data_IF_818767754021
#
_entry.id   IF_818767754021
#
_cell.length_a   1.000
_cell.length_b   1.000
_cell.length_c   1.000
_cell.angle_alpha   90.00
_cell.angle_beta   90.00
_cell.angle_gamma   90.00
#
_symmetry.space_group_name_H-M   'P 1'
#
loop_
_entity.id
_entity.type
_entity.pdbx_description
1 polymer ?
#
# COMPACT_ATOMS: atom_id res chain seq x y z
N UNK A 1 7.89 -55.69 16.54
CA UNK A 1 7.50 -54.96 15.01
C UNK A 1 6.92 -54.03 15.57
N UNK A 2 6.99 -52.65 15.00
CA UNK A 2 6.70 -51.46 15.24
C UNK A 2 7.28 -50.40 16.27
N UNK A 3 8.17 -49.78 16.10
CA UNK A 3 9.03 -48.68 16.51
C UNK A 3 9.49 -47.71 15.96
N UNK A 4 9.22 -47.28 14.99
CA UNK A 4 9.29 -46.21 13.94
C UNK A 4 8.49 -45.80 13.15
N UNK A 5 7.32 -45.39 13.78
CA UNK A 5 6.60 -44.55 12.82
C UNK A 5 6.12 -43.24 13.71
N UNK A 6 7.02 -43.09 14.64
CA UNK A 6 6.80 -41.85 15.80
C UNK A 6 7.49 -40.59 15.88
N UNK A 7 8.39 -40.56 14.93
CA UNK A 7 9.51 -39.29 14.74
C UNK A 7 10.00 -38.53 13.73
N UNK A 8 8.33 -38.09 12.87
CA UNK A 8 8.43 -37.39 12.07
C UNK A 8 7.47 -36.40 11.90
N UNK A 9 6.72 -35.83 12.82
CA UNK A 9 6.26 -34.64 13.33
C UNK A 9 6.73 -33.60 13.91
N UNK A 10 8.00 -33.42 14.66
CA UNK A 10 8.20 -32.55 15.30
C UNK A 10 9.36 -31.33 14.77
N UNK A 11 8.89 -31.03 13.50
CA UNK A 11 9.75 -29.64 12.74
C UNK A 11 8.82 -29.15 12.20
N UNK A 12 8.56 -27.69 12.63
CA UNK A 12 7.96 -26.57 12.33
C UNK A 12 7.17 -25.95 13.47
N UNK A 13 7.52 -25.38 14.59
CA UNK A 13 7.45 -24.32 15.79
C UNK A 13 7.89 -23.55 16.16
N UNK A 14 9.23 -23.19 15.57
CA UNK A 14 10.13 -22.35 15.84
C UNK A 14 9.06 -20.37 16.41
N UNK A 15 8.93 -21.11 17.77
CA UNK A 15 8.23 -19.83 18.10
C UNK A 15 9.81 -18.81 19.12
N UNK A 16 9.59 -17.87 18.54
CA UNK A 16 10.88 -17.09 19.27
C UNK A 16 9.98 -16.49 20.66
N UNK A 17 10.13 -17.62 21.70
CA UNK A 17 9.65 -16.57 22.55
C UNK A 17 11.00 -15.90 23.47
N UNK A 18 10.90 -14.53 23.47
CA UNK A 18 11.97 -13.47 23.71
C UNK A 18 11.10 -13.76 25.33
N UNK A 19 11.99 -14.25 26.28
CA UNK A 19 11.62 -13.99 27.74
C UNK A 19 12.52 -12.64 28.35
N UNK A 20 11.25 -11.63 28.39
CA UNK A 20 11.66 -10.52 29.31
C UNK A 20 11.87 -10.66 30.64
N UNK A 21 12.49 -10.77 31.62
CA UNK A 21 12.67 -11.01 32.59
C UNK A 21 12.15 -9.71 33.33
N UNK A 22 11.48 -9.57 34.09
CA UNK A 22 11.29 -8.27 34.55
C UNK A 22 12.08 -7.78 36.28
N UNK A 23 12.94 -6.95 35.73
CA UNK A 23 13.50 -6.44 37.51
C UNK A 23 12.89 -4.83 37.44
N UNK A 24 12.45 -4.87 38.50
CA UNK A 24 11.09 -3.66 39.33
C UNK A 24 12.16 -2.06 38.81
N UNK A 25 11.94 -1.43 38.07
CA UNK A 25 12.12 0.11 38.70
C UNK A 25 12.21 0.76 37.87
N UNK A 26 11.45 1.22 36.73
CA UNK A 26 11.54 2.61 35.77
C UNK A 26 10.28 2.10 35.09
N UNK A 27 9.22 3.20 34.80
CA UNK A 27 8.36 3.37 33.83
C UNK A 27 9.32 3.67 32.37
N UNK A 28 9.95 2.73 31.87
CA UNK A 28 10.62 2.76 30.43
C UNK A 28 9.44 2.48 29.53
N UNK A 29 9.59 3.61 28.32
CA UNK A 29 7.67 3.45 27.19
C UNK A 29 8.25 2.48 26.65
N UNK A 30 8.23 1.15 26.34
CA UNK A 30 8.37 0.42 25.53
C UNK A 30 7.52 0.19 23.88
N UNK A 31 9.11 1.09 23.68
CA UNK A 31 9.03 0.75 21.82
C UNK A 31 8.80 -0.30 21.26
N UNK A 32 7.46 -0.65 20.96
CA UNK A 32 7.20 -1.76 20.26
C UNK A 32 7.91 -2.02 19.02
N UNK A 33 9.26 -2.67 19.62
CA UNK A 33 9.95 -3.30 18.43
C UNK A 33 8.70 -4.03 17.62
N UNK A 34 8.48 -3.49 16.60
CA UNK A 34 7.66 -3.87 15.61
C UNK A 34 8.90 -5.11 14.76
N UNK A 35 8.47 -6.52 14.49
CA UNK A 35 8.96 -7.53 14.02
C UNK A 35 9.24 -7.01 12.66
N UNK A 36 10.41 -6.59 11.82
CA UNK A 36 11.24 -6.32 10.32
C UNK A 36 10.06 -7.81 9.69
N UNK A 37 8.70 -7.44 8.93
CA UNK A 37 7.87 -8.21 8.57
C UNK A 37 9.35 -8.13 7.31
N UNK A 38 8.59 -9.51 6.61
CA UNK A 38 9.18 -9.80 5.35
C UNK A 38 8.11 -9.22 4.04
N UNK A 39 9.05 -8.69 3.17
CA UNK A 39 8.02 -7.69 2.22
C UNK A 39 6.95 -8.89 1.86
N UNK A 40 6.31 -8.47 1.02
CA UNK A 40 4.99 -9.76 0.56
C UNK A 40 4.36 -8.71 -0.21
N UNK A 41 4.41 -8.78 -1.62
CA UNK A 41 3.54 -8.32 -2.69
C UNK A 41 2.61 -9.33 -3.59
N UNK A 42 1.81 -9.67 -3.43
CA UNK A 42 1.15 -11.02 -4.25
C UNK A 42 0.37 -10.62 -5.10
N UNK A 43 0.17 -10.99 -5.93
CA UNK A 43 -1.27 -10.37 -7.22
C UNK A 43 -2.30 -11.66 -6.51
N UNK A 44 -3.76 -10.95 -6.88
CA UNK A 44 -4.92 -11.91 -6.09
C UNK A 44 -5.19 -13.11 -7.70
N UNK A 45 -4.39 -12.91 -8.71
CA UNK A 45 -4.85 -13.68 -9.69
C UNK A 45 -3.50 -13.42 -10.28
N UNK A 46 -2.94 -15.59 -10.00
CA UNK A 46 -2.05 -15.48 -10.74
C UNK A 46 -2.10 -16.21 -12.35
N UNK A 47 -2.90 -16.41 -12.52
CA UNK A 47 -3.21 -16.68 -13.97
C UNK A 47 -3.18 -15.94 -14.83
N UNK A 48 -3.57 -14.55 -14.84
CA UNK A 48 -3.89 -13.29 -15.90
C UNK A 48 -3.01 -12.28 -15.07
N UNK A 49 -2.17 -12.58 -14.66
CA UNK A 49 -1.31 -11.38 -13.39
C UNK A 49 -0.32 -10.28 -14.12
N UNK A 50 -0.20 -9.28 -14.07
CA UNK A 50 1.43 -8.55 -14.35
C UNK A 50 2.24 -9.32 -13.26
N UNK A 51 3.62 -9.85 -14.31
CA UNK A 51 4.47 -10.04 -13.48
C UNK A 51 5.28 -9.55 -12.24
N UNK A 52 5.19 -10.21 -11.40
CA UNK A 52 6.64 -9.14 -10.32
C UNK A 52 8.19 -10.27 -10.54
N UNK A 53 8.67 -8.97 -10.25
CA UNK A 53 10.52 -9.50 -10.54
C UNK A 53 10.89 -8.87 -9.27
N UNK A 54 11.76 -9.27 -8.84
CA UNK A 54 12.66 -8.88 -7.58
C UNK A 54 13.81 -9.66 -7.65
N UNK A 55 14.97 -8.58 -7.61
CA UNK A 55 16.50 -8.34 -8.17
C UNK A 55 17.09 -6.83 -6.57
N UNK A 56 17.96 -7.82 -5.88
CA UNK A 56 18.58 -6.60 -5.10
C UNK A 56 17.57 -5.42 -4.14
N UNK A 57 16.53 -6.38 -3.32
CA UNK A 57 15.62 -5.79 -2.87
C UNK A 57 14.76 -4.84 -3.90
N UNK A 58 14.52 -4.88 -5.01
CA UNK A 58 13.77 -4.03 -5.92
C UNK A 58 12.55 -4.73 -6.55
N UNK A 59 11.30 -4.68 -6.14
CA UNK A 59 10.37 -5.15 -6.65
C UNK A 59 9.93 -4.90 -7.74
N UNK A 60 9.84 -4.87 -9.26
CA UNK A 60 9.27 -4.36 -10.17
C UNK A 60 8.10 -5.66 -10.80
N UNK A 61 6.79 -4.39 -10.77
CA UNK A 61 5.32 -4.70 -10.49
C UNK A 61 4.54 -4.81 -11.51
N UNK A 62 4.67 -5.20 -12.66
CA UNK A 62 4.03 -5.40 -14.23
C UNK A 62 2.36 -5.15 -13.81
N UNK A 63 1.83 -4.25 -14.26
CA UNK A 63 -0.08 -3.95 -14.21
C UNK A 63 -0.84 -5.52 -14.97
N UNK A 64 -1.45 -5.72 -14.11
CA UNK A 64 -2.08 -6.85 -14.50
C UNK A 64 -2.89 -6.73 -16.08
N UNK A 65 -3.24 -5.36 -16.36
CA UNK A 65 -3.94 -5.27 -17.63
C UNK A 65 -3.88 -4.00 -17.60
N UNK A 66 -3.51 -3.15 -19.09
CA UNK A 66 -3.33 -1.62 -19.32
C UNK A 66 -4.77 -1.37 -20.77
N UNK A 67 -5.69 -0.68 -20.33
CA UNK A 67 -6.47 -0.58 -21.37
C UNK A 67 -6.94 0.75 -21.57
N UNK A 68 -6.61 1.56 -22.70
CA UNK A 68 -6.90 3.20 -22.72
C UNK A 68 -5.52 3.76 -21.89
N UNK A 69 -6.04 4.47 -21.25
CA UNK A 69 -5.06 5.52 -20.15
C UNK A 69 -4.97 5.11 -18.88
N UNK A 70 -5.49 4.16 -18.02
CA UNK A 70 -6.10 2.95 -16.84
C UNK A 70 -5.29 1.37 -17.37
N UNK A 71 -4.17 1.90 -16.32
CA UNK A 71 -3.16 0.33 -16.00
C UNK A 71 -3.89 -0.37 -14.26
N UNK A 72 -4.04 -1.29 -14.34
CA UNK A 72 -4.41 -1.97 -13.29
C UNK A 72 -3.67 -3.09 -12.12
N UNK A 73 -4.18 -3.42 -10.95
CA UNK A 73 -3.40 -4.29 -10.27
C UNK A 73 -4.39 -5.03 -9.27
N UNK A 74 -4.73 -6.05 -9.25
CA UNK A 74 -4.97 -6.73 -7.73
C UNK A 74 -4.42 -7.40 -7.24
N UNK A 75 -4.45 -7.16 -6.18
CA UNK A 75 -2.70 -8.02 -4.90
C UNK A 75 -3.88 -8.55 -3.87
N UNK A 76 -3.49 -9.77 -3.59
CA UNK A 76 -4.05 -10.40 -2.35
C UNK A 76 -3.41 -9.71 -1.00
N UNK A 77 -2.21 -9.28 -1.36
CA UNK A 77 -1.62 -8.45 0.05
C UNK A 77 -0.39 -7.88 -0.80
N UNK A 78 -0.25 -6.34 0.03
CA UNK A 78 0.84 -5.58 -0.62
C UNK A 78 1.53 -5.13 0.50
N UNK A 79 2.21 -5.73 1.02
CA UNK A 79 3.22 -5.22 2.17
C UNK A 79 4.73 -5.35 1.53
N UNK A 80 5.23 -4.03 2.16
CA UNK A 80 6.59 -3.36 1.69
C UNK A 80 7.61 -2.82 2.80
N UNK A 81 8.43 -3.70 3.20
CA UNK A 81 9.15 -3.90 4.23
C UNK A 81 10.32 -2.50 3.81
N UNK A 82 10.46 -2.07 4.96
CA UNK A 82 11.77 -1.11 5.19
C UNK A 82 13.28 -1.34 4.38
N UNK A 83 14.13 -0.45 3.49
CA UNK A 83 15.06 -0.87 2.65
C UNK A 83 14.13 -1.67 1.34
N UNK A 84 13.29 -1.83 0.93
CA UNK A 84 12.90 -2.52 0.13
C UNK A 84 12.27 -1.45 -1.21
N UNK A 85 12.45 -1.43 -2.41
CA UNK A 85 11.86 -1.07 -3.21
C UNK A 85 10.83 -1.62 -4.10
N UNK A 86 9.64 -0.58 -4.22
CA UNK A 86 8.88 -1.67 -5.23
C UNK A 86 8.20 -0.50 -5.98
N UNK A 87 8.71 -0.67 -7.69
CA UNK A 87 8.78 0.01 -8.82
C UNK A 87 7.38 -0.33 -9.89
N UNK A 88 5.96 0.32 -9.50
CA UNK A 88 5.11 -0.09 -10.06
C UNK A 88 5.11 0.73 -11.13
N UNK A 89 4.82 -0.26 -12.48
CA UNK A 89 4.78 0.03 -13.70
C UNK A 89 3.56 0.65 -14.38
N UNK A 90 3.47 1.72 -14.94
CA UNK A 90 2.15 2.03 -15.96
C UNK A 90 2.09 2.07 -16.90
N UNK A 91 2.90 0.77 -17.57
CA UNK A 91 3.00 0.51 -19.16
C UNK A 91 3.25 -1.24 -18.54
N UNK A 92 2.70 -2.00 -19.84
CA UNK A 92 2.48 -3.53 -19.96
C UNK A 92 2.80 -3.18 -21.51
N UNK A 93 3.42 -4.41 -22.46
CA UNK A 93 3.68 -4.96 -23.68
C UNK A 93 3.32 -3.72 -25.00
N UNK A 94 3.87 -2.75 -24.77
CA UNK A 94 4.35 -0.92 -25.15
C UNK A 94 3.06 -0.36 -25.30
N UNK A 95 1.64 -0.44 -24.14
CA UNK A 95 1.00 0.26 -24.25
C UNK A 95 1.32 0.78 -22.85
N UNK A 96 1.25 2.12 -22.88
CA UNK A 96 1.33 3.15 -21.67
C UNK A 96 -0.19 3.73 -20.91
N UNK A 97 -0.18 3.29 -19.88
CA UNK A 97 -1.46 4.35 -18.71
C UNK A 97 -0.86 5.64 -17.98
N UNK A 98 -1.82 6.97 -18.13
CA UNK A 98 -1.61 8.04 -16.80
C UNK A 98 -1.90 7.40 -15.83
N UNK A 99 -3.07 6.50 -15.95
CA UNK A 99 -3.28 6.24 -14.08
C UNK A 99 -3.22 4.43 -14.02
N UNK A 100 -2.84 4.34 -12.77
CA UNK A 100 -2.21 3.25 -12.20
C UNK A 100 -3.44 3.06 -10.65
N UNK A 101 -4.15 1.57 -10.82
CA UNK A 101 -5.49 1.55 -10.04
C UNK A 101 -4.96 0.08 -9.25
N UNK A 102 -4.56 0.39 -8.19
CA UNK A 102 -4.22 -1.19 -7.33
C UNK A 102 -5.04 -0.98 -6.31
N UNK A 103 -5.69 -2.49 -6.92
CA UNK A 103 -6.86 -3.02 -5.85
C UNK A 103 -6.39 -3.76 -5.05
N UNK A 104 -6.63 -3.96 -3.47
CA UNK A 104 -5.78 -4.83 -2.33
C UNK A 104 -6.89 -4.92 -1.52
N UNK A 105 -6.84 -6.78 -1.29
CA UNK A 105 -7.82 -7.10 -0.38
C UNK A 105 -7.53 -7.13 0.81
N UNK A 106 -6.14 -7.30 1.36
CA UNK A 106 -5.49 -6.95 2.71
C UNK A 106 -5.20 -5.25 2.93
N UNK A 107 -5.00 -5.03 4.18
CA UNK A 107 -4.63 -3.91 4.53
C UNK A 107 -2.83 -3.95 3.67
N UNK A 108 -3.12 -2.21 3.18
CA UNK A 108 -1.62 -1.87 2.59
C UNK A 108 -0.95 -1.52 3.61
N UNK A 109 0.58 -2.03 3.39
CA UNK A 109 1.52 -1.18 4.79
C UNK A 109 2.67 -1.63 3.90
N UNK A 110 3.06 0.23 3.85
CA UNK A 110 4.20 0.59 3.06
C UNK A 110 5.34 0.79 3.89
N UNK A 111 6.23 0.40 4.54
CA UNK A 111 7.73 0.50 4.98
C UNK A 111 8.65 1.32 4.32
N UNK A 112 8.88 0.16 3.27
CA UNK A 112 10.07 0.71 1.86
C UNK A 112 9.27 1.87 1.31
N UNK A 113 10.38 2.11 -0.30
CA UNK A 113 10.07 3.47 -1.11
C UNK A 113 9.20 2.79 -2.47
N UNK A 114 7.78 3.24 -2.96
CA UNK A 114 7.06 3.27 -4.13
C UNK A 114 7.76 4.35 -5.10
N UNK A 115 7.67 3.64 -5.97
CA UNK A 115 7.66 4.39 -7.08
C UNK A 115 6.72 4.12 -7.94
N UNK A 116 6.09 4.81 -8.63
CA UNK A 116 5.40 5.06 -9.63
C UNK A 116 5.78 5.46 -11.13
N UNK A 117 5.99 4.17 -11.96
CA UNK A 117 6.71 4.67 -13.37
C UNK A 117 6.68 5.01 -14.53
N UNK A 118 6.16 5.76 -15.48
CA UNK A 118 5.52 5.84 -16.63
C UNK A 118 6.62 5.08 -17.29
N UNK A 119 7.59 4.92 -16.94
CA UNK A 119 8.90 4.53 -18.31
C UNK A 119 9.74 4.11 -17.09
N UNK A 120 10.76 3.07 -17.71
CA UNK A 120 11.87 2.58 -17.48
C UNK A 120 12.49 3.50 -16.00
N UNK A 121 13.11 5.00 -16.33
CA UNK A 121 13.31 5.90 -15.45
C UNK A 121 12.73 6.84 -14.93
N UNK A 122 11.10 7.36 -15.52
CA UNK A 122 10.38 8.42 -14.82
C UNK A 122 9.43 8.27 -14.03
N UNK A 123 9.31 9.27 -12.72
CA UNK A 123 8.70 8.41 -11.69
C UNK A 123 7.43 10.06 -12.18
N UNK A 124 6.00 9.56 -12.20
CA UNK A 124 4.74 9.99 -12.48
C UNK A 124 3.59 9.31 -12.48
N UNK A 125 2.33 9.69 -13.10
CA UNK A 125 1.13 9.31 -13.26
C UNK A 125 0.27 9.04 -12.03
N UNK A 126 -1.04 8.77 -12.41
CA UNK A 126 -2.34 9.12 -10.55
C UNK A 126 -2.13 7.94 -10.73
N UNK A 127 -1.87 7.80 -8.96
CA UNK A 127 -1.55 6.22 -8.17
C UNK A 127 -2.92 6.32 -7.59
N UNK A 128 -3.87 5.44 -7.90
CA UNK A 128 -4.77 5.00 -6.76
C UNK A 128 -4.32 3.88 -5.64
N UNK A 129 -4.86 3.92 -4.32
CA UNK A 129 -4.50 2.83 -3.61
C UNK A 129 -5.95 2.72 -2.95
N UNK A 130 -6.76 1.52 -3.10
CA UNK A 130 -8.07 1.14 -2.69
C UNK A 130 -7.59 -0.36 -2.17
N UNK A 131 -8.31 -0.38 -0.90
CA UNK A 131 -8.34 -1.37 0.37
C UNK A 131 -9.59 -0.74 1.06
N UNK A 132 -10.17 -2.15 1.56
CA UNK A 132 -11.40 -1.73 2.16
C UNK A 132 -10.86 -1.99 3.36
N UNK A 133 -9.67 -2.82 4.23
CA UNK A 133 -9.00 -2.37 5.09
C UNK A 133 -7.99 -1.29 5.52
N UNK A 134 -8.19 -0.73 4.83
CA UNK A 134 -7.01 0.82 4.87
C UNK A 134 -5.57 0.38 4.60
N UNK A 135 -4.57 1.81 4.82
CA UNK A 135 -3.51 1.41 4.24
C UNK A 135 -2.72 1.89 5.34
N UNK A 136 -1.15 1.50 5.63
CA UNK A 136 -0.46 2.00 6.66
C UNK A 136 0.96 2.51 5.91
N UNK A 137 1.30 4.20 5.44
CA UNK A 137 2.49 4.30 5.15
C UNK A 137 3.46 4.68 6.69
N UNK A 138 3.80 3.54 6.72
CA UNK A 138 5.00 3.87 7.84
C UNK A 138 6.35 4.55 8.57
N UNK A 139 7.28 5.10 9.25
CA UNK A 139 7.91 6.42 9.62
C UNK A 139 9.25 6.32 8.30
N UNK A 140 8.96 4.89 7.59
CA UNK A 140 10.05 4.79 6.54
C UNK A 140 9.44 4.49 5.34
N UNK A 141 8.31 4.53 5.19
CA UNK A 141 7.90 4.52 4.26
C UNK A 141 7.97 5.86 3.14
N UNK A 142 7.96 5.32 1.72
CA UNK A 142 8.22 6.90 1.01
C UNK A 142 7.12 6.28 -0.59
N UNK A 143 6.25 6.91 -0.75
CA UNK A 143 5.47 6.70 -2.10
C UNK A 143 6.13 8.05 -2.78
N UNK A 144 6.37 7.60 -3.93
CA UNK A 144 6.80 8.84 -5.47
C UNK A 144 5.86 8.65 -6.53
N UNK A 145 4.65 9.32 -6.66
CA UNK A 145 3.73 9.43 -8.20
C UNK A 145 4.00 10.93 -8.65
N UNK A 146 3.12 11.07 -9.98
CA UNK A 146 2.37 12.28 -10.14
C UNK A 146 1.36 13.06 -9.08
N UNK A 147 0.23 11.59 -8.79
CA UNK A 147 -0.50 11.80 -7.74
C UNK A 147 -1.16 10.69 -7.44
N UNK A 148 -1.19 11.01 -6.00
CA UNK A 148 -2.05 9.65 -5.19
C UNK A 148 -3.47 10.17 -4.55
N UNK A 149 -4.12 9.03 -4.93
CA UNK A 149 -5.08 8.93 -4.25
C UNK A 149 -5.52 7.32 -3.37
N UNK A 150 -5.67 7.31 -1.98
CA UNK A 150 -5.77 6.37 -1.07
C UNK A 150 -7.19 6.18 -0.53
N UNK A 151 -8.20 4.78 -0.85
CA UNK A 151 -9.48 5.52 -0.50
C UNK A 151 -9.44 3.86 0.29
N UNK A 152 -10.48 3.63 0.89
CA UNK A 152 -10.99 2.76 1.87
C UNK A 152 -12.62 2.36 1.40
N UNK A 153 -12.52 1.31 0.21
CA UNK A 153 -13.65 1.40 -0.25
C UNK A 153 -14.80 0.32 0.46
N UNK A 154 -16.11 0.71 0.75
CA UNK A 154 -16.96 0.10 1.05
C UNK A 154 -16.96 -1.90 0.29
N UNK A 155 -16.88 -2.88 1.39
CA UNK A 155 -16.53 -4.36 0.97
C UNK A 155 -17.55 -4.59 -0.48
N UNK A 156 -18.74 -4.12 -0.90
CA UNK A 156 -19.47 -4.10 -1.93
C UNK A 156 -18.75 -3.80 -3.11
N UNK A 157 -18.79 -2.68 -2.80
CA UNK A 157 -18.12 -2.01 -3.77
C UNK A 157 -16.87 -2.40 -4.97
N UNK A 158 -15.80 -3.02 -3.38
CA UNK A 158 -14.71 -3.09 -4.02
C UNK A 158 -14.53 -4.89 -4.51
N UNK A 159 -15.68 -5.59 -3.66
CA UNK A 159 -16.20 -7.04 -4.53
C UNK A 159 -16.48 -7.04 -6.05
N UNK A 160 -17.17 -6.15 -6.51
CA UNK A 160 -18.18 -5.67 -7.39
C UNK A 160 -17.03 -5.58 -8.60
N UNK A 161 -15.98 -5.08 -7.99
CA UNK A 161 -15.05 -4.12 -9.44
C UNK A 161 -13.49 -5.31 -8.96
N UNK A 162 -14.16 -6.35 -8.22
CA UNK A 162 -12.66 -7.49 -8.19
C UNK A 162 -13.27 -8.94 -8.88
N UNK A 163 -13.08 -9.04 -10.49
CA UNK A 163 -13.60 -10.22 -10.97
C UNK A 163 -12.47 -11.46 -10.95
N UNK A 164 -12.46 -12.52 -10.30
CA UNK A 164 -11.61 -13.59 -10.27
C UNK A 164 -10.11 -13.26 -10.13
N UNK A 165 -9.92 -12.38 -9.60
CA UNK A 165 -8.77 -11.62 -8.82
C UNK A 165 -8.00 -10.63 -9.64
N UNK A 166 -8.98 -9.95 -10.92
CA UNK A 166 -8.69 -8.86 -11.86
C UNK A 166 -9.62 -7.96 -11.55
N UNK A 167 -8.78 -6.49 -11.17
CA UNK A 167 -9.77 -5.24 -11.22
C UNK A 167 -10.36 -4.81 -12.25
N UNK A 168 -11.55 -4.93 -12.06
CA UNK A 168 -12.25 -4.22 -13.19
C UNK A 168 -13.17 -2.66 -13.24
N UNK A 169 -11.99 -2.03 -13.97
CA UNK A 169 -11.93 -0.54 -13.39
C UNK A 169 -12.54 0.44 -14.88
N UNK A 170 -13.09 1.02 -14.94
CA UNK A 170 -14.30 1.46 -16.21
C UNK A 170 -13.89 3.04 -16.33
N UNK A 171 -13.68 4.00 -17.18
CA UNK A 171 -13.59 5.16 -17.31
C UNK A 171 -14.87 6.36 -15.89
N UNK A 172 -16.09 5.47 -16.19
CA UNK A 172 -16.86 5.83 -15.22
C UNK A 172 -16.61 5.71 -13.69
N UNK A 173 -16.16 4.49 -13.63
CA UNK A 173 -15.47 4.45 -12.19
C UNK A 173 -14.68 5.60 -11.44
N UNK A 174 -13.44 5.49 -12.22
CA UNK A 174 -12.80 6.76 -12.31
C UNK A 174 -13.01 8.22 -11.96
N UNK A 175 -14.30 8.20 -13.09
CA UNK A 175 -15.11 9.51 -12.77
C UNK A 175 -15.71 9.27 -11.43
N UNK A 176 -16.29 8.65 -10.87
CA UNK A 176 -16.82 8.54 -9.26
C UNK A 176 -15.53 8.61 -8.41
N UNK A 177 -14.12 7.69 -8.84
CA UNK A 177 -13.17 8.07 -7.78
C UNK A 177 -12.91 9.72 -7.86
N UNK A 178 -12.73 10.18 -8.55
CA UNK A 178 -12.49 11.41 -8.31
C UNK A 178 -13.47 12.65 -8.19
N UNK A 179 -14.27 12.09 -8.19
CA UNK A 179 -15.80 12.82 -7.51
C UNK A 179 -16.37 12.75 -5.91
N UNK A 180 -15.20 11.43 -5.60
CA UNK A 180 -15.22 10.87 -4.64
C UNK A 180 -16.78 10.36 -4.10
N UNK A 181 -17.55 9.99 -4.99
CA UNK A 181 -18.66 9.11 -5.07
C UNK A 181 -18.34 7.27 -4.50
N UNK A 182 -17.63 7.22 -4.50
CA UNK A 182 -17.29 5.81 -4.15
C UNK A 182 -17.71 5.33 -2.73
N UNK A 183 -18.20 4.64 -1.88
CA UNK A 183 -19.24 4.23 -0.91
C UNK A 183 -17.83 4.33 0.06
N UNK A 184 -17.38 4.45 1.20
CA UNK A 184 -16.54 3.89 2.42
C UNK A 184 -16.44 2.66 2.97
N UNK A 185 -15.59 2.11 3.43
CA UNK A 185 -16.14 0.87 4.55
C UNK A 185 -16.04 1.50 5.92
N UNK A 186 -17.03 1.60 6.60
CA UNK A 186 -17.19 2.07 8.13
C UNK A 186 -15.76 1.77 8.91
N UNK A 187 -15.38 0.85 8.70
CA UNK A 187 -13.98 0.73 9.89
C UNK A 187 -12.39 0.87 8.86
N UNK A 188 -12.87 1.14 7.80
CA UNK A 188 -11.59 1.46 7.32
C UNK A 188 -10.82 2.99 7.64
N UNK A 189 -9.07 2.43 7.68
CA UNK A 189 -8.54 3.65 8.71
C UNK A 189 -6.95 3.62 7.32
N UNK A 190 -6.45 5.26 7.26
CA UNK A 190 -4.94 5.58 6.22
C UNK A 190 -4.87 5.82 7.64
N UNK A 191 -3.18 5.61 7.90
CA UNK A 191 -2.07 5.97 8.14
C UNK A 191 -1.03 6.03 8.25
N UNK A 192 -0.80 7.71 7.87
CA UNK A 192 0.67 8.28 7.24
C UNK A 192 1.47 8.53 7.91
N UNK A 193 2.61 7.63 8.85
CA UNK A 193 3.76 8.32 10.01
C UNK A 193 4.92 8.16 8.45
N UNK A 194 4.87 7.99 7.13
CA UNK A 194 6.15 8.40 6.06
C UNK A 194 5.66 9.92 5.45
N UNK A 195 6.23 9.19 4.31
CA UNK A 195 6.51 10.78 3.13
C UNK A 195 5.29 10.11 1.71
N UNK A 196 4.19 11.16 1.18
CA UNK A 196 3.82 11.36 0.01
C UNK A 196 4.48 12.54 -0.41
N UNK A 197 5.26 11.67 -1.80
CA UNK A 197 5.45 12.73 -2.90
C UNK A 197 4.74 12.98 -3.89
N UNK A 198 4.53 14.09 -4.68
CA UNK A 198 3.36 14.03 -5.38
C UNK A 198 3.36 14.93 -6.46
N UNK A 199 3.40 15.08 -7.87
CA UNK A 199 3.96 16.32 -8.73
C UNK A 199 1.96 17.41 -8.46
N UNK A 200 1.05 16.57 -8.32
CA UNK A 200 -0.01 17.08 -8.77
C UNK A 200 -1.18 17.12 -7.65
N UNK A 201 -0.62 16.03 -6.66
CA UNK A 201 -2.25 15.85 -5.85
C UNK A 201 -1.58 14.63 -4.93
N UNK A 202 -2.60 15.16 -3.69
CA UNK A 202 -2.99 14.27 -2.38
C UNK A 202 -4.39 13.68 -1.96
N UNK A 203 -4.75 12.89 -2.44
CA UNK A 203 -6.02 12.72 -2.07
C UNK A 203 -6.71 11.07 -0.83
N UNK A 204 -7.09 11.86 0.09
CA UNK A 204 -7.10 10.63 1.01
C UNK A 204 -8.41 10.69 1.21
N UNK A 205 -9.24 9.13 1.40
CA UNK A 205 -10.62 9.13 1.78
C UNK A 205 -10.70 7.94 2.45
N UNK A 206 -11.00 8.03 4.06
CA UNK A 206 -11.51 7.12 4.73
C UNK A 206 -12.45 7.81 5.68
N UNK A 207 -13.39 6.97 6.65
CA UNK A 207 -13.90 7.53 7.90
C UNK A 207 -12.82 7.99 8.60
N UNK A 208 -11.50 7.05 8.85
CA UNK A 208 -10.48 7.29 9.76
C UNK A 208 -9.26 7.93 9.50
N UNK A 209 -8.96 9.12 9.15
CA UNK A 209 -7.28 9.55 8.50
C UNK A 209 -6.25 10.38 9.69
N UNK A 210 -5.22 9.80 9.83
CA UNK A 210 -4.42 9.77 10.98
C UNK A 210 -3.02 9.74 9.93
N UNK A 211 -2.28 11.40 10.46
CA UNK A 211 -1.27 11.76 9.79
C UNK A 211 -0.28 12.03 10.67
N UNK A 212 1.00 11.51 10.93
CA UNK A 212 1.95 11.93 12.11
C UNK A 212 1.73 11.47 13.01
N UNK A 213 1.20 10.39 13.13
CA UNK A 213 0.66 9.62 14.39
C UNK A 213 1.44 9.04 15.78
N UNK A 214 2.53 8.42 15.46
CA UNK A 214 3.92 8.46 16.17
C UNK A 214 4.72 9.26 16.67
N UNK A 215 4.99 9.07 17.90
CA UNK A 215 5.60 10.86 18.39
C UNK A 215 6.89 11.04 17.75
N UNK A 216 7.28 10.51 16.94
CA UNK A 216 8.74 11.06 16.74
C UNK A 216 8.32 10.43 14.26
N UNK A 217 7.42 10.37 14.24
CA UNK A 217 6.98 10.17 13.13
C UNK A 217 7.76 11.24 12.01
N UNK A 218 8.21 10.78 10.98
CA UNK A 218 8.56 12.16 9.83
C UNK A 218 7.73 12.31 8.71
N UNK A 219 6.34 12.48 8.98
CA UNK A 219 4.90 12.24 8.51
C UNK A 219 5.31 13.64 7.60
N UNK A 220 5.39 13.86 6.29
CA UNK A 220 5.19 14.65 5.41
C UNK A 220 4.24 14.51 4.37
N UNK A 221 3.16 15.14 4.37
CA UNK A 221 2.76 14.94 2.63
C UNK A 221 3.05 16.34 1.81
N UNK A 222 3.73 15.92 0.56
CA UNK A 222 4.17 17.33 -0.42
C UNK A 222 3.50 16.88 -1.82
N UNK A 223 2.28 18.14 -2.08
CA UNK A 223 2.06 18.39 -3.20
C UNK A 223 2.49 19.46 -4.00
N UNK A 224 2.45 19.95 -5.42
CA UNK A 224 2.51 20.88 -5.74
C UNK A 224 1.10 21.73 -6.27
N UNK A 225 0.02 20.96 -5.68
CA UNK A 225 -1.24 21.39 -6.01
C UNK A 225 -2.14 21.57 -5.46
N UNK A 226 -2.60 20.67 -4.90
CA UNK A 226 -3.92 19.93 -4.35
C UNK A 226 -3.71 18.97 -2.95
N UNK A 227 -4.08 19.07 -2.23
CA UNK A 227 -4.58 18.36 -0.51
C UNK A 227 -5.68 18.11 -0.25
N UNK A 228 -6.34 17.20 -0.09
CA UNK A 228 -8.06 16.64 0.03
C UNK A 228 -8.19 15.51 0.82
N UNK A 229 -8.94 15.63 1.79
CA UNK A 229 -8.90 14.78 3.20
C UNK A 229 -10.22 14.94 3.28
N UNK A 230 -10.58 13.39 3.70
CA UNK A 230 -11.98 13.01 4.33
C UNK A 230 -11.24 12.82 5.94
N UNK A 231 -12.62 13.74 6.33
CA UNK A 231 -12.19 12.89 7.81
C UNK A 231 -10.81 13.13 8.68
N UNK A 232 -10.18 13.88 8.59
CA UNK A 232 -8.72 13.86 9.18
C UNK A 232 -9.05 14.07 10.47
N UNK A 233 -7.76 12.98 11.66
CA UNK A 233 -7.78 12.83 12.90
C UNK A 233 -6.82 13.93 13.50
N UNK A 234 -5.54 13.39 12.88
CA UNK A 234 -4.30 13.88 13.74
C UNK A 234 -3.28 13.94 12.03
N UNK A 235 -3.40 15.36 12.35
CA UNK A 235 -1.99 15.98 11.16
C UNK A 235 -0.50 16.08 12.00
N UNK A 236 0.64 15.10 11.51
CA UNK A 236 2.04 15.82 12.31
C UNK A 236 2.94 16.81 11.22
N UNK A 237 2.56 16.65 9.65
CA UNK A 237 3.14 17.48 8.96
C UNK A 237 2.66 17.19 7.84
N UNK A 238 2.40 18.18 6.81
CA UNK A 238 1.91 18.78 5.65
C UNK A 238 2.46 19.50 5.13
N UNK A 239 2.92 19.86 3.45
CA UNK A 239 3.39 20.50 2.87
C UNK A 239 2.95 20.46 1.40
N UNK A 240 2.45 21.69 1.04
CA UNK A 240 1.98 21.75 -0.55
C UNK A 240 3.52 22.53 -1.33
N UNK A 241 3.94 21.74 -2.19
CA UNK A 241 4.82 22.24 -2.85
C UNK A 241 4.60 23.59 -3.65
N UNK A 242 5.08 24.60 -3.36
CA UNK A 242 5.12 26.15 -4.13
C UNK A 242 5.64 25.79 -5.17
N UNK A 243 5.40 25.51 -6.76
CA UNK A 243 6.12 25.20 -7.88
C UNK A 243 6.54 26.76 -8.30
#
# INVERSE_FOLDING_TARGET
>A
MSTYRKLAKKQALRLSMAIVTMTSGVMGWMATVHADGVTNIQKADSANAGTITTTNNVWTVAPDKVEGDIATNAFSKFTLNQNNIANLLLYKNGQNANKLVNMVNDRIDIRGTVNALKNATTIGGDVYFLSPSGMAVGRTGVINAGSITALTPSADWFDKHLDNGQAKISASDMDALKAGAIPLNADGSIVIDGRLNTQSGIHLRAPAITVGSAPDAAAALQSKADLDFTDLVNIGSVSAGLG
#
